data_IF_306038572950
#
_entry.id   IF_306038572950
#
_cell.length_a   1.000
_cell.length_b   1.000
_cell.length_c   1.000
_cell.angle_alpha   90.00
_cell.angle_beta   90.00
_cell.angle_gamma   90.00
#
_symmetry.space_group_name_H-M   'P 1'
#
loop_
_entity.id
_entity.type
_entity.pdbx_description
1 polymer ?
#
# COMPACT_ATOMS: atom_id res chain seq x y z
N UNK A 1 5.02 2.64 1.15
CA UNK A 1 4.53 2.76 -0.31
C UNK A 1 3.36 3.29 -0.40
N UNK A 2 2.41 3.55 0.47
CA UNK A 2 0.91 4.01 0.45
C UNK A 2 0.54 4.97 -0.59
N UNK A 3 1.04 6.11 -1.28
CA UNK A 3 0.84 6.83 -2.76
C UNK A 3 1.65 7.40 -3.08
N UNK A 4 3.23 7.52 -2.46
CA UNK A 4 4.40 6.66 -3.16
C UNK A 4 5.62 6.24 -1.91
N UNK A 5 5.74 7.40 -1.43
CA UNK A 5 6.81 7.25 0.13
C UNK A 5 6.59 8.88 0.69
N UNK A 6 5.59 9.33 0.62
CA UNK A 6 4.85 10.83 1.29
C UNK A 6 6.35 11.37 2.74
N UNK A 7 6.40 10.12 3.68
CA UNK A 7 7.77 10.64 3.95
C UNK A 7 8.81 9.61 4.03
N UNK A 8 10.25 9.31 3.99
CA UNK A 8 10.98 7.99 3.97
C UNK A 8 10.86 7.92 5.70
N UNK A 9 9.72 7.89 6.55
CA UNK A 9 9.47 8.12 8.24
C UNK A 9 9.90 6.17 7.96
N UNK A 10 10.45 5.83 8.68
CA UNK A 10 10.39 4.15 8.83
C UNK A 10 9.38 3.68 9.78
N UNK A 11 7.81 3.34 9.18
CA UNK A 11 6.60 2.83 9.41
C UNK A 11 7.35 1.68 10.79
N UNK A 12 7.00 1.86 11.28
CA UNK A 12 6.19 0.33 12.34
C UNK A 12 5.73 -0.87 11.44
N UNK A 13 6.80 -2.09 11.25
CA UNK A 13 5.64 -2.87 10.90
C UNK A 13 5.39 -3.72 11.96
N UNK A 14 4.23 -3.96 12.09
CA UNK A 14 3.98 -4.93 13.24
C UNK A 14 3.84 -6.69 12.66
N UNK A 15 4.35 -7.54 13.51
CA UNK A 15 4.25 -8.93 12.87
C UNK A 15 3.60 -8.98 14.03
N UNK A 16 2.24 -8.75 14.05
CA UNK A 16 1.52 -10.14 14.21
C UNK A 16 1.15 -11.29 14.13
N UNK A 17 1.96 -11.90 12.95
CA UNK A 17 1.75 -13.28 12.58
C UNK A 17 3.46 -13.52 11.80
N UNK A 18 4.26 -13.96 12.79
CA UNK A 18 5.01 -14.47 12.01
C UNK A 18 5.15 -15.76 11.78
N UNK A 19 5.00 -16.32 10.57
CA UNK A 19 5.69 -17.26 9.84
C UNK A 19 5.96 -17.38 8.33
N UNK A 20 7.01 -17.59 8.10
CA UNK A 20 7.50 -16.99 6.74
C UNK A 20 6.62 -18.00 5.34
N UNK A 21 6.74 -17.50 4.16
CA UNK A 21 6.26 -18.19 3.49
C UNK A 21 4.63 -17.89 2.75
N UNK A 22 3.90 -18.26 1.61
CA UNK A 22 2.76 -17.85 1.24
C UNK A 22 1.93 -18.90 2.14
N UNK A 23 1.48 -18.10 3.32
CA UNK A 23 0.79 -19.64 4.50
C UNK A 23 -0.78 -19.31 4.34
N UNK A 24 -1.74 -19.96 3.90
CA UNK A 24 -2.97 -19.60 3.64
C UNK A 24 -3.52 -19.26 4.75
N UNK A 25 -4.46 -17.45 5.33
CA UNK A 25 -4.96 -17.12 6.38
C UNK A 25 -5.83 -17.87 6.87
N UNK A 26 -6.11 -18.46 7.93
CA UNK A 26 -6.90 -18.92 8.42
C UNK A 26 -8.08 -18.13 7.88
N UNK A 27 -8.88 -19.29 7.62
CA UNK A 27 -10.77 -18.33 8.13
C UNK A 27 -11.38 -17.91 9.30
N UNK A 28 -10.82 -17.96 10.51
CA UNK A 28 -11.20 -17.38 11.81
C UNK A 28 -9.69 -17.32 12.79
N UNK A 29 -9.69 -16.46 13.59
CA UNK A 29 -8.63 -15.90 14.27
C UNK A 29 -8.92 -17.78 15.55
N UNK A 30 -8.34 -18.21 15.37
CA UNK A 30 -7.87 -19.21 16.41
C UNK A 30 -6.83 -19.29 17.31
N UNK A 31 -6.34 -18.04 17.53
CA UNK A 31 -5.11 -18.33 18.40
C UNK A 31 -5.45 -17.34 19.57
N UNK A 32 -4.23 -17.96 20.50
CA UNK A 32 -4.50 -16.59 21.67
C UNK A 32 -4.22 -14.86 21.28
N UNK A 33 -5.48 -14.35 21.73
CA UNK A 33 -5.57 -13.32 21.68
C UNK A 33 -4.69 -12.44 22.73
N UNK A 34 -3.59 -11.46 22.02
CA UNK A 34 -2.98 -10.94 23.13
C UNK A 34 -3.48 -9.25 23.65
N UNK A 35 -3.61 -8.47 24.23
CA UNK A 35 -4.42 -7.39 24.58
C UNK A 35 -3.74 -6.43 23.66
N UNK A 36 -4.35 -5.30 23.15
CA UNK A 36 -3.78 -4.05 22.09
C UNK A 36 -2.53 -3.39 22.32
N UNK A 37 -2.69 -3.01 24.24
CA UNK A 37 -1.84 -2.47 24.46
C UNK A 37 -0.13 -3.64 24.36
N UNK A 38 -0.45 -4.51 24.68
CA UNK A 38 0.68 -5.53 24.86
C UNK A 38 1.54 -5.56 23.37
N UNK A 39 0.17 -5.55 22.17
CA UNK A 39 1.26 -5.67 20.86
C UNK A 39 1.82 -4.41 20.50
N UNK A 40 1.24 -3.48 21.06
CA UNK A 40 1.21 -1.49 20.76
C UNK A 40 2.87 -1.66 21.21
N UNK A 41 2.86 -1.97 22.26
CA UNK A 41 4.73 -1.87 23.36
C UNK A 41 5.30 -2.90 22.58
N UNK A 42 5.04 -4.19 22.42
CA UNK A 42 6.10 -4.75 21.27
C UNK A 42 6.62 -4.22 20.19
N UNK A 43 5.70 -3.67 19.41
CA UNK A 43 5.89 -3.35 18.19
C UNK A 43 6.77 -2.35 18.40
N UNK A 44 6.46 -1.41 18.86
CA UNK A 44 7.20 -0.41 19.46
C UNK A 44 8.95 -0.34 20.01
N UNK A 45 8.81 -1.84 20.80
CA UNK A 45 10.39 -2.24 21.03
C UNK A 45 11.03 -2.86 20.36
N UNK A 46 10.42 -3.50 19.05
CA UNK A 46 11.29 -4.37 18.44
C UNK A 46 11.19 -2.97 17.21
N UNK A 47 10.68 -2.13 16.98
CA UNK A 47 11.36 -1.13 16.17
C UNK A 47 12.53 -0.47 16.49
N UNK A 48 12.76 -0.46 17.78
CA UNK A 48 13.51 0.63 18.38
C UNK A 48 14.82 -0.09 18.99
N UNK A 49 14.69 -1.65 19.07
CA UNK A 49 15.43 -2.58 19.00
C UNK A 49 16.29 -2.35 17.47
N UNK A 50 15.62 -2.83 16.64
CA UNK A 50 15.94 -2.93 14.96
C UNK A 50 17.03 -1.60 14.58
N UNK A 51 16.06 -0.33 15.02
CA UNK A 51 16.67 1.19 14.57
C UNK A 51 18.15 0.82 15.22
N UNK A 52 18.23 0.84 16.56
CA UNK A 52 19.41 0.50 17.43
C UNK A 52 20.85 -0.03 17.01
N UNK A 53 20.30 -1.23 15.95
CA UNK A 53 21.35 -2.02 14.86
C UNK A 53 22.08 -1.24 14.07
N UNK A 54 21.21 -0.28 13.67
CA UNK A 54 21.75 0.53 12.64
C UNK A 54 22.69 1.36 13.38
N UNK A 55 23.04 2.05 14.55
CA UNK A 55 24.23 2.75 15.04
C UNK A 55 25.59 2.04 14.63
N UNK A 56 26.11 3.70 14.00
CA UNK A 56 27.86 3.27 13.78
C UNK A 56 27.73 2.55 12.45
N UNK A 57 27.05 2.60 11.69
CA UNK A 57 27.24 1.78 9.98
C UNK A 57 27.47 3.25 9.44
N UNK A 58 28.04 3.04 8.42
CA UNK A 58 28.78 3.89 7.56
C UNK A 58 27.66 4.62 6.76
N UNK A 59 27.25 5.98 6.27
CA UNK A 59 26.48 6.68 5.65
C UNK A 59 25.41 6.57 5.82
N UNK A 60 24.77 6.63 7.30
CA UNK A 60 23.90 6.99 8.19
C UNK A 60 23.77 8.46 8.11
N UNK A 61 22.61 9.14 8.10
CA UNK A 61 22.74 10.59 8.91
C UNK A 61 21.68 10.86 10.12
N UNK A 62 22.57 11.18 11.11
CA UNK A 62 22.29 11.77 12.17
C UNK A 62 20.55 12.19 12.68
N UNK A 63 20.57 12.69 11.82
CA UNK A 63 19.03 13.17 11.65
C UNK A 63 18.01 12.44 11.71
N UNK A 64 18.32 11.37 10.22
CA UNK A 64 17.23 10.75 10.21
C UNK A 64 17.05 9.34 11.02
N UNK A 65 18.38 9.32 11.98
CA UNK A 65 18.56 8.18 12.67
C UNK A 65 17.54 8.57 14.32
N UNK A 66 18.13 9.75 14.28
CA UNK A 66 17.07 10.39 15.74
C UNK A 66 15.51 10.27 15.79
N UNK A 67 15.01 10.85 14.29
CA UNK A 67 13.80 10.69 13.33
C UNK A 67 13.57 9.01 13.82
N UNK A 68 13.82 8.43 13.19
CA UNK A 68 13.25 6.73 13.59
C UNK A 68 13.11 6.55 14.90
N UNK A 69 13.09 7.38 15.92
CA UNK A 69 12.35 6.95 17.38
C UNK A 69 11.38 6.88 17.23
N UNK A 70 11.23 8.47 16.63
CA UNK A 70 9.26 9.06 16.88
C UNK A 70 8.82 8.44 15.45
N UNK A 71 8.27 7.39 15.94
CA UNK A 71 6.88 6.64 15.12
C UNK A 71 5.84 7.52 14.40
N UNK A 72 6.03 8.02 13.66
CA UNK A 72 4.61 9.06 12.78
C UNK A 72 4.07 8.02 12.07
N UNK A 73 3.94 6.68 11.87
CA UNK A 73 3.41 5.63 10.65
C UNK A 73 3.65 4.03 11.04
N UNK A 74 2.54 3.50 10.79
CA UNK A 74 2.26 2.68 11.20
C UNK A 74 1.85 1.72 9.81
N UNK A 75 2.03 0.69 9.59
CA UNK A 75 1.66 -0.15 7.95
C UNK A 75 1.31 -2.01 8.86
N UNK A 76 0.16 -1.74 8.94
CA UNK A 76 -0.65 -2.89 9.12
C UNK A 76 -1.04 -4.04 7.99
N UNK A 77 0.38 -4.23 7.46
CA UNK A 77 0.50 -4.94 6.16
C UNK A 77 1.63 -6.06 5.87
N UNK A 78 2.30 -6.62 7.09
CA UNK A 78 3.56 -7.37 6.97
C UNK A 78 3.08 -9.16 6.52
N UNK A 79 2.17 -9.48 7.29
CA UNK A 79 2.23 -11.02 7.05
C UNK A 79 0.38 -11.11 7.89
N UNK A 80 0.13 -12.17 6.90
CA UNK A 80 -1.47 -12.16 7.77
C UNK A 80 -2.55 -11.17 7.15
N UNK A 81 -3.62 -11.28 7.61
CA UNK A 81 -4.36 -10.66 7.81
C UNK A 81 -5.10 -9.45 9.00
N UNK A 82 -4.83 -8.62 8.96
CA UNK A 82 -4.95 -7.46 9.83
C UNK A 82 -6.48 -7.40 10.73
N UNK A 83 -7.18 -7.62 9.65
CA UNK A 83 -8.45 -7.32 10.14
C UNK A 83 -9.17 -8.59 10.73
N UNK A 84 -8.50 -9.62 10.98
CA UNK A 84 -9.37 -10.59 11.25
C UNK A 84 -8.20 -10.14 12.90
N UNK A 85 -7.73 -9.73 13.34
CA UNK A 85 -7.11 -9.58 14.89
C UNK A 85 -8.68 -8.82 15.58
N UNK A 86 -9.02 -9.55 16.97
CA UNK A 86 -10.38 -9.05 17.19
C UNK A 86 -10.64 -7.37 17.46
N UNK A 87 -9.42 -7.11 18.23
CA UNK A 87 -9.32 -6.12 18.90
C UNK A 87 -8.69 -5.07 18.04
N UNK A 88 -8.85 -4.92 16.49
CA UNK A 88 -8.32 -4.37 15.70
C UNK A 88 -8.55 -2.26 15.26
N UNK A 89 -10.23 -2.22 16.08
CA UNK A 89 -9.97 -1.10 16.80
C UNK A 89 -9.67 -0.49 17.54
N UNK A 90 -9.79 -1.28 18.63
CA UNK A 90 -8.76 -1.18 19.88
C UNK A 90 -7.15 -0.62 19.44
N UNK A 91 -6.67 -1.35 18.48
CA UNK A 91 -5.17 -1.19 18.68
C UNK A 91 -5.27 0.14 17.27
N UNK A 92 -6.05 0.55 16.27
CA UNK A 92 -5.99 1.26 15.57
C UNK A 92 -6.22 2.61 16.50
N UNK A 93 -7.32 2.81 17.10
CA UNK A 93 -7.22 3.98 18.45
C UNK A 93 -6.39 4.07 19.01
N UNK A 94 -5.33 3.08 19.88
CA UNK A 94 -4.07 3.33 20.47
C UNK A 94 -2.78 4.21 19.48
N UNK A 95 -3.09 3.42 18.21
CA UNK A 95 -2.28 4.06 17.43
C UNK A 95 -2.59 5.77 17.29
N UNK A 96 -3.75 6.05 17.04
CA UNK A 96 -3.99 7.79 16.64
C UNK A 96 -4.05 8.52 18.13
N UNK A 97 -4.24 8.36 18.94
CA UNK A 97 -4.04 8.52 20.52
C UNK A 97 -2.79 9.16 20.46
N UNK A 98 -1.80 8.24 20.01
CA UNK A 98 -0.71 8.40 19.83
C UNK A 98 0.43 9.40 18.73
N UNK A 99 -0.58 9.53 18.15
CA UNK A 99 -0.99 10.89 16.42
C UNK A 99 0.09 9.82 15.66
N UNK A 100 0.03 8.30 15.82
CA UNK A 100 0.45 7.54 14.54
C UNK A 100 -0.57 7.18 13.50
N UNK A 101 -0.01 7.43 12.25
CA UNK A 101 -1.31 6.98 11.21
C UNK A 101 -1.35 5.77 11.21
N UNK A 102 -2.29 5.44 10.50
CA UNK A 102 -2.51 3.66 10.17
C UNK A 102 -2.85 3.42 8.87
N UNK A 103 -1.97 2.52 7.79
CA UNK A 103 -2.57 1.71 6.63
C UNK A 103 -2.48 0.26 7.29
N UNK A 104 -3.92 -0.08 6.85
CA UNK A 104 -4.15 -0.91 6.45
C UNK A 104 -4.97 -1.68 5.78
N UNK A 105 -3.90 -2.83 5.36
CA UNK A 105 -3.86 -3.50 3.79
C UNK A 105 -4.86 -4.93 4.19
N UNK A 106 -5.87 -5.19 3.04
CA UNK A 106 -6.53 -6.26 3.33
C UNK A 106 -6.86 -7.00 2.17
N UNK A 107 -6.87 -8.52 2.20
CA UNK A 107 -7.14 -9.35 0.79
C UNK A 107 -8.71 -9.10 0.57
N UNK A 108 -9.35 -8.30 0.79
CA UNK A 108 -11.02 -8.24 0.47
C UNK A 108 -11.58 -9.57 0.85
N UNK A 109 -11.12 -9.99 2.12
CA UNK A 109 -12.20 -11.86 2.14
C UNK A 109 -12.79 -11.74 4.18
N UNK A 110 -13.00 -10.47 4.31
CA UNK A 110 -13.97 -10.13 5.46
C UNK A 110 -14.83 -9.18 5.55
N UNK A 111 -15.78 -8.95 4.51
CA UNK A 111 -16.70 -7.97 4.42
C UNK A 111 -17.41 -7.58 6.00
N UNK A 112 -17.83 -8.81 6.82
CA UNK A 112 -18.68 -8.16 8.21
C UNK A 112 -17.24 -7.26 8.93
N UNK A 113 -16.32 -7.85 9.17
CA UNK A 113 -14.54 -7.18 9.58
C UNK A 113 -14.73 -5.49 8.95
N UNK A 114 -14.74 -5.68 8.15
CA UNK A 114 -14.74 -4.24 6.60
C UNK A 114 -15.31 -3.85 7.46
N UNK A 115 -16.58 -4.15 7.22
CA UNK A 115 -18.02 -3.10 7.86
C UNK A 115 -17.42 -2.29 9.15
N UNK A 116 -17.35 -3.10 10.09
CA UNK A 116 -16.64 -2.86 11.11
C UNK A 116 -15.71 -2.05 11.54
N UNK A 117 -14.54 -2.05 11.13
CA UNK A 117 -13.52 -1.38 10.82
C UNK A 117 -14.04 0.03 11.31
N UNK A 118 -13.02 0.52 11.88
CA UNK A 118 -12.80 1.93 12.28
C UNK A 118 -12.17 3.03 11.62
N UNK A 119 -12.16 3.97 11.27
CA UNK A 119 -11.58 5.09 10.47
C UNK A 119 -10.27 5.21 10.37
N UNK A 120 -9.57 4.29 9.26
CA UNK A 120 -8.16 4.28 9.28
C UNK A 120 -7.34 5.37 8.39
N UNK A 121 -6.40 6.13 8.69
CA UNK A 121 -5.45 7.04 7.57
C UNK A 121 -5.49 6.67 6.32
N UNK A 122 -5.59 5.40 6.04
CA UNK A 122 -5.64 4.70 4.73
C UNK A 122 -5.87 3.74 4.35
N UNK A 123 -6.55 2.87 3.95
CA UNK A 123 -7.18 1.62 3.97
C UNK A 123 -7.27 0.92 2.29
N UNK A 124 -6.45 -0.11 2.48
CA UNK A 124 -5.83 -1.03 1.25
C UNK A 124 -6.56 -1.91 0.76
N UNK A 125 -7.01 -1.96 -0.65
CA UNK A 125 -7.64 -3.91 -0.58
C UNK A 125 -6.49 -4.24 -1.95
N UNK A 126 -6.13 -5.57 -1.57
CA UNK A 126 -5.14 -5.39 -2.25
C UNK A 126 -5.87 -6.54 -3.90
N UNK A 127 -5.86 -5.98 -5.11
CA UNK A 127 -6.19 -6.52 -6.14
C UNK A 127 -5.48 -7.62 -6.79
N UNK A 128 -5.44 -8.53 -6.96
CA UNK A 128 -4.22 -9.14 -7.24
C UNK A 128 -4.95 -9.87 -8.99
N UNK A 129 -6.06 -10.10 -8.70
CA UNK A 129 -6.50 -10.40 -10.06
C UNK A 129 -8.06 -9.68 -10.36
N UNK A 130 -8.34 -9.60 -11.71
CA UNK A 130 -9.48 -8.90 -11.84
C UNK A 130 -10.53 -10.15 -12.28
N UNK A 131 -10.98 -11.27 -12.42
CA UNK A 131 -11.78 -12.41 -12.20
C UNK A 131 -11.70 -13.51 -11.36
N UNK A 132 -13.04 -14.26 -11.20
CA UNK A 132 -13.19 -15.29 -10.54
C UNK A 132 -12.00 -16.94 -10.86
N UNK A 133 -11.73 -16.93 -12.07
CA UNK A 133 -11.11 -18.04 -12.66
C UNK A 133 -9.77 -17.29 -11.99
N UNK A 134 -9.09 -16.36 -12.07
CA UNK A 134 -7.47 -15.40 -12.26
C UNK A 134 -7.72 -15.31 -10.77
N UNK A 135 -8.21 -14.56 -9.97
CA UNK A 135 -8.18 -14.54 -8.17
C UNK A 135 -8.02 -16.31 -8.11
N UNK A 136 -8.93 -17.17 -8.29
CA UNK A 136 -9.10 -18.39 -7.93
C UNK A 136 -7.29 -19.09 -7.73
N UNK A 137 -7.07 -18.78 -8.87
CA UNK A 137 -5.37 -19.41 -9.60
C UNK A 137 -4.44 -18.91 -9.02
N UNK A 138 -4.41 -17.40 -8.69
CA UNK A 138 -3.29 -16.41 -7.71
C UNK A 138 -3.73 -17.10 -6.13
N UNK A 139 -4.59 -16.12 -5.91
CA UNK A 139 -4.56 -15.90 -4.50
C UNK A 139 -5.23 -17.76 -3.95
N UNK A 140 -5.52 -18.44 -4.13
CA UNK A 140 -5.85 -20.00 -3.99
C UNK A 140 -6.53 -19.63 -2.78
N UNK A 141 -7.95 -19.29 -2.57
CA UNK A 141 -8.82 -18.28 -1.25
C UNK A 141 -9.60 -19.74 -0.60
N UNK A 142 -9.30 -19.91 0.11
CA UNK A 142 -9.88 -21.02 1.35
C UNK A 142 -11.62 -20.84 1.50
N UNK A 143 -12.04 -19.82 1.18
CA UNK A 143 -13.48 -19.40 1.04
C UNK A 143 -14.25 -20.03 -0.24
N UNK A 144 -15.48 -20.65 0.15
CA UNK A 144 -15.86 -21.04 -1.23
C UNK A 144 -16.62 -19.90 -2.36
N UNK A 145 -16.89 -18.76 -1.42
CA UNK A 145 -17.64 -17.85 -1.81
C UNK A 145 -16.92 -16.76 -1.74
N UNK A 146 -15.31 -16.91 -1.73
CA UNK A 146 -14.61 -15.80 -2.04
C UNK A 146 -14.15 -14.71 -2.89
N UNK A 147 -15.52 -15.22 -4.08
CA UNK A 147 -15.31 -13.76 -5.19
C UNK A 147 -16.59 -12.80 -5.15
N UNK A 148 -17.55 -13.37 -4.20
CA UNK A 148 -18.89 -12.64 -3.89
C UNK A 148 -18.55 -11.92 -2.65
N UNK A 149 -17.89 -12.69 -1.88
CA UNK A 149 -17.26 -11.61 -0.30
C UNK A 149 -16.16 -10.82 -1.29
N UNK A 150 -15.36 -10.89 -2.51
CA UNK A 150 -14.47 -9.79 -2.79
C UNK A 150 -14.90 -8.72 -3.41
N UNK A 151 -16.33 -9.25 -4.15
CA UNK A 151 -17.06 -8.08 -4.62
C UNK A 151 -17.81 -7.42 -3.31
N UNK A 152 -18.67 -7.71 -2.30
CA UNK A 152 -19.17 -7.39 -1.33
C UNK A 152 -18.10 -6.21 -0.41
N UNK A 153 -16.82 -6.77 -0.54
CA UNK A 153 -15.46 -5.71 0.02
C UNK A 153 -15.73 -4.88 -0.22
N UNK A 154 -15.48 -4.30 -1.74
CA UNK A 154 -15.20 -3.61 -3.00
C UNK A 154 -16.67 -2.61 -2.56
N UNK A 155 -17.64 -3.31 -2.46
CA UNK A 155 -18.90 -2.38 -2.23
C UNK A 155 -18.99 -1.55 -1.03
N UNK A 156 -18.43 -2.17 0.35
CA UNK A 156 -18.21 -1.47 1.22
C UNK A 156 -16.87 -0.71 1.24
N UNK A 157 -15.79 -0.45 0.92
CA UNK A 157 -14.78 0.32 0.46
C UNK A 157 -15.21 1.68 -0.26
N UNK A 158 -16.43 2.04 -1.10
CA UNK A 158 -16.86 2.52 -1.82
C UNK A 158 -18.02 3.56 -0.81
N UNK A 159 -18.61 3.33 0.29
CA UNK A 159 -19.01 3.43 1.58
C UNK A 159 -18.37 4.03 2.51
N UNK A 160 -17.04 3.83 2.82
CA UNK A 160 -16.04 4.40 3.69
C UNK A 160 -15.70 5.39 4.06
N UNK A 161 -15.81 6.72 3.15
CA UNK A 161 -15.36 7.81 3.21
C UNK A 161 -14.28 8.19 3.63
N UNK A 162 -13.20 7.35 3.90
CA UNK A 162 -11.96 7.33 3.95
C UNK A 162 -11.33 7.26 2.89
N UNK A 163 -10.10 7.66 3.16
CA UNK A 163 -9.00 7.24 1.84
C UNK A 163 -8.64 5.95 1.55
N UNK A 164 -9.06 5.27 0.17
CA UNK A 164 -9.18 4.33 -0.30
C UNK A 164 -8.02 3.85 -1.28
N UNK A 165 -7.55 2.83 -1.45
CA UNK A 165 -6.70 2.29 -2.20
C UNK A 165 -6.84 0.84 -2.62
N UNK A 166 -7.27 0.95 -4.18
CA UNK A 166 -6.60 -0.44 -4.78
C UNK A 166 -4.98 -0.60 -4.99
N UNK A 167 -4.67 -1.71 -4.52
CA UNK A 167 -3.39 -2.12 -4.81
C UNK A 167 -3.04 -3.06 -5.71
N UNK A 168 -2.80 -3.17 -7.40
CA UNK A 168 -2.72 -4.07 -8.34
C UNK A 168 -1.24 -4.51 -8.13
N UNK A 169 -0.89 -5.55 -8.16
CA UNK A 169 0.36 -6.16 -8.67
C UNK A 169 0.56 -7.13 -9.68
N UNK A 170 1.32 -5.70 -10.06
CA UNK A 170 1.38 -6.21 -11.86
C UNK A 170 2.99 -8.05 -11.79
N UNK A 171 1.99 -8.72 -12.38
CA UNK A 171 2.81 -9.37 -13.03
C UNK A 171 2.89 -10.22 -14.73
N UNK A 172 3.86 -10.09 -15.05
CA UNK A 172 4.53 -9.73 -16.42
C UNK A 172 3.80 -11.07 -16.88
N UNK A 173 2.70 -11.57 -18.26
CA UNK A 173 2.12 -12.11 -18.63
C UNK A 173 1.17 -13.00 -18.29
N UNK A 174 0.48 -12.05 -16.71
CA UNK A 174 -0.95 -12.93 -16.41
C UNK A 174 -2.12 -11.83 -16.33
N UNK A 175 -1.57 -10.57 -16.41
CA UNK A 175 -2.69 -9.23 -16.35
C UNK A 175 -3.11 -8.38 -17.40
N UNK A 176 -2.29 -9.10 -18.45
CA UNK A 176 -2.38 -7.98 -19.38
C UNK A 176 -3.82 -8.10 -20.10
N UNK A 177 -4.29 -9.09 -20.47
CA UNK A 177 -5.78 -9.98 -20.84
C UNK A 177 -6.57 -9.45 -20.14
N UNK A 178 -7.57 -8.64 -19.33
CA UNK A 178 -8.15 -8.46 -18.17
C UNK A 178 -8.11 -6.86 -18.24
N UNK A 179 -7.66 -6.12 -18.58
CA UNK A 179 -8.03 -4.95 -18.59
C UNK A 179 -9.55 -4.19 -18.21
N UNK A 180 -10.62 -4.81 -19.08
CA UNK A 180 -11.71 -4.45 -18.69
C UNK A 180 -12.60 -5.13 -17.63
N UNK A 181 -11.50 -6.11 -17.22
CA UNK A 181 -12.71 -6.63 -15.83
C UNK A 181 -11.84 -5.75 -14.44
N UNK A 182 -10.78 -4.93 -15.13
CA UNK A 182 -10.33 -4.05 -13.84
C UNK A 182 -10.94 -3.46 -13.31
N UNK A 183 -11.71 -2.34 -14.84
CA UNK A 183 -12.57 -1.14 -15.31
C UNK A 183 -13.72 -1.68 -14.28
N UNK A 184 -14.24 -2.68 -14.76
CA UNK A 184 -15.56 -2.49 -13.79
C UNK A 184 -15.47 -3.19 -12.18
N UNK A 185 -14.05 -3.90 -11.87
CA UNK A 185 -13.93 -3.69 -10.61
C UNK A 185 -13.51 -1.84 -10.06
N UNK A 186 -13.13 -1.02 -10.84
CA UNK A 186 -12.71 0.07 -10.31
C UNK A 186 -13.70 0.84 -10.40
N UNK A 187 -15.06 0.50 -10.98
CA UNK A 187 -16.09 1.10 -11.21
C UNK A 187 -17.14 0.58 -10.41
N UNK A 188 -17.16 -0.32 -9.56
CA UNK A 188 -17.59 -0.93 -8.57
C UNK A 188 -17.45 -0.07 -7.16
N UNK A 189 -16.44 -0.37 -6.60
CA UNK A 189 -15.52 -0.14 -5.37
C UNK A 189 -15.27 1.86 -5.19
N UNK A 190 -14.99 2.25 -6.86
CA UNK A 190 -14.72 3.99 -6.75
C UNK A 190 -13.54 4.03 -5.84
N UNK A 191 -12.60 3.44 -5.60
CA UNK A 191 -11.23 4.08 -4.53
C UNK A 191 -10.80 5.22 -4.78
N UNK A 192 -10.00 6.12 -3.66
CA UNK A 192 -9.76 7.00 -3.76
C UNK A 192 -8.42 7.42 -5.28
N UNK A 193 -7.52 6.45 -5.01
CA UNK A 193 -6.18 5.53 -6.02
C UNK A 193 -6.17 4.44 -6.34
N UNK A 194 -5.44 4.04 -7.44
CA UNK A 194 -5.07 3.06 -7.70
C UNK A 194 -3.83 2.73 -7.78
N UNK A 195 -2.97 2.31 -6.98
CA UNK A 195 -1.48 1.59 -6.88
C UNK A 195 -1.28 0.71 -7.90
N UNK A 196 -0.58 1.05 -8.97
CA UNK A 196 -0.12 -0.37 -10.18
C UNK A 196 0.96 -0.64 -9.37
N UNK A 197 1.88 -1.80 -9.16
CA UNK A 197 3.03 -2.22 -8.44
C UNK A 197 3.28 -3.52 -9.50
N UNK A 198 4.50 -3.52 -10.05
CA UNK A 198 5.54 -4.42 -10.32
C UNK A 198 5.89 -4.88 -8.92
N UNK A 199 5.68 -6.29 -9.41
CA UNK A 199 5.74 -7.39 -8.50
C UNK A 199 7.56 -7.81 -8.81
N UNK A 200 7.61 -7.97 -7.45
CA UNK A 200 9.52 -8.00 -6.48
C UNK A 200 9.36 -9.66 -6.55
N UNK A 201 10.63 -9.85 -7.07
CA UNK A 201 10.56 -11.64 -6.97
C UNK A 201 11.93 -11.56 -5.60
N UNK A 202 11.13 -12.27 -4.41
CA UNK A 202 11.87 -12.59 -3.03
C UNK A 202 12.44 -13.57 -2.66
N UNK A 203 12.97 -14.05 -3.87
CA UNK A 203 13.61 -15.94 -4.38
C UNK A 203 12.66 -16.92 -4.02
N UNK A 204 13.14 -18.30 -4.42
CA UNK A 204 12.39 -19.29 -4.80
C UNK A 204 12.28 -20.21 -2.84
N UNK A 205 11.12 -19.89 -2.80
CA UNK A 205 10.24 -20.79 -1.62
C UNK A 205 9.47 -22.20 -2.14
N UNK A 206 9.72 -23.06 -3.07
CA UNK A 206 8.93 -24.37 -3.79
C UNK A 206 7.66 -23.71 -3.61
N UNK A 207 6.37 -22.62 -3.47
CA UNK A 207 5.34 -22.56 -3.09
C UNK A 207 4.77 -21.88 -4.88
N UNK A 208 5.76 -20.94 -5.44
CA UNK A 208 4.60 -20.03 -6.47
C UNK A 208 5.86 -20.78 -7.55
N UNK A 209 4.71 -20.67 -8.79
CA UNK A 209 5.57 -20.63 -10.36
C UNK A 209 5.98 -19.56 -10.98
N UNK A 210 6.72 -18.27 -10.21
CA UNK A 210 6.64 -16.98 -10.26
C UNK A 210 8.22 -17.31 -10.44
N UNK A 211 9.05 -16.98 -11.44
CA UNK A 211 10.65 -16.53 -11.83
C UNK A 211 10.67 -14.85 -12.27
N UNK A 212 12.06 -14.19 -12.02
CA UNK A 212 12.81 -13.45 -12.50
C UNK A 212 12.13 -12.89 -13.46
N UNK A 213 11.89 -13.60 -14.72
CA UNK A 213 11.01 -13.20 -16.26
C UNK A 213 9.87 -13.09 -15.81
N UNK A 214 9.11 -12.93 -14.79
CA UNK A 214 7.49 -12.60 -14.58
C UNK A 214 7.73 -10.82 -13.89
N UNK A 215 9.27 -10.46 -13.59
CA UNK A 215 9.15 -9.29 -13.04
C UNK A 215 8.87 -8.03 -14.00
N UNK A 216 7.80 -7.17 -13.96
CA UNK A 216 7.98 -6.27 -15.11
C UNK A 216 9.15 -5.09 -14.40
N UNK A 217 9.34 -4.81 -16.02
CA UNK A 217 9.73 -3.34 -15.80
C UNK A 217 9.17 -2.10 -16.11
N UNK A 218 9.64 -1.34 -15.45
CA UNK A 218 8.74 0.39 -15.03
C UNK A 218 7.67 0.74 -16.10
N UNK A 219 9.15 0.46 -17.28
CA UNK A 219 8.43 1.24 -18.42
C UNK A 219 7.19 -0.04 -19.33
N UNK A 220 6.97 -1.61 -18.87
CA UNK A 220 5.85 -2.23 -18.64
C UNK A 220 4.94 -1.89 -18.08
N UNK A 221 5.37 -1.58 -16.81
CA UNK A 221 3.53 -1.05 -15.60
C UNK A 221 3.32 0.19 -16.21
N UNK A 222 4.72 1.21 -16.96
CA UNK A 222 3.85 2.50 -17.34
C UNK A 222 2.69 2.02 -18.79
N UNK A 223 2.84 1.05 -19.93
CA UNK A 223 2.40 0.12 -20.41
C UNK A 223 1.21 0.18 -19.91
N UNK A 224 1.05 -0.60 -19.19
CA UNK A 224 -0.31 -1.37 -18.31
C UNK A 224 -0.96 0.35 -18.06
N UNK A 225 -0.68 0.72 -17.13
CA UNK A 225 -1.61 2.08 -16.81
C UNK A 225 -2.00 2.66 -17.79
N UNK A 226 -0.84 3.07 -18.88
CA UNK A 226 -1.82 3.70 -19.76
C UNK A 226 -2.94 3.40 -20.64
N UNK A 227 -2.95 1.77 -20.63
CA UNK A 227 -4.12 1.19 -21.43
C UNK A 227 -5.33 0.39 -20.25
N UNK A 228 -4.98 1.07 -19.24
CA UNK A 228 -6.05 0.82 -18.04
C UNK A 228 -6.79 2.53 -18.13
N UNK A 229 -5.64 3.11 -18.05
CA UNK A 229 -6.17 4.68 -17.65
C UNK A 229 -7.42 5.13 -18.90
N UNK A 230 -7.12 4.51 -19.97
CA UNK A 230 -7.57 4.78 -21.36
C UNK A 230 -9.30 4.51 -21.33
N UNK A 231 -8.83 3.48 -20.69
CA UNK A 231 -10.42 2.84 -20.37
C UNK A 231 -11.26 3.40 -18.88
N UNK A 232 -10.93 3.91 -17.97
CA UNK A 232 -11.09 4.31 -16.97
C UNK A 232 -12.19 5.46 -17.38
N UNK A 233 -11.93 6.18 -17.97
CA UNK A 233 -12.93 7.35 -18.69
C UNK A 233 -11.78 9.15 -17.76
N UNK A 234 -12.76 9.86 -17.41
CA UNK A 234 -12.23 11.04 -16.69
C UNK A 234 -11.96 11.36 -15.62
N UNK A 235 -12.83 10.29 -14.83
CA UNK A 235 -13.08 9.89 -13.46
C UNK A 235 -11.39 9.59 -12.80
N UNK A 236 -10.60 9.34 -13.65
CA UNK A 236 -8.86 9.06 -13.14
C UNK A 236 -8.09 9.09 -14.20
N UNK A 237 -7.06 9.75 -13.38
CA UNK A 237 -5.87 9.84 -14.49
C UNK A 237 -4.33 9.44 -13.58
N UNK A 238 -3.82 9.82 -14.13
CA UNK A 238 -2.43 9.41 -13.92
C UNK A 238 -1.42 10.89 -12.87
N UNK A 239 -1.44 10.36 -11.94
CA UNK A 239 -0.88 11.29 -10.60
C UNK A 239 0.85 11.23 -10.49
N UNK A 240 0.95 10.09 -9.58
CA UNK A 240 2.48 10.20 -9.44
C UNK A 240 3.12 8.97 -10.38
N UNK A 241 4.31 8.61 -9.80
CA UNK A 241 5.66 7.99 -10.21
C UNK A 241 6.37 7.42 -8.79
N UNK A 242 7.02 6.36 -8.62
CA UNK A 242 8.05 5.68 -8.26
C UNK A 242 8.91 4.80 -9.06
N UNK A 243 9.84 5.62 -9.66
CA UNK A 243 10.27 4.46 -11.22
C UNK A 243 11.37 3.22 -10.28
N UNK A 244 12.02 3.69 -9.06
CA UNK A 244 12.62 3.33 -8.56
C UNK A 244 12.31 1.63 -7.60
N UNK A 245 10.51 1.58 -7.37
CA UNK A 245 10.27 0.44 -6.53
C UNK A 245 8.89 0.13 -7.73
N UNK A 246 9.35 0.60 -8.81
CA UNK A 246 8.19 -0.21 -10.77
C UNK A 246 6.89 0.35 -9.88
N UNK A 247 6.11 1.24 -9.37
CA UNK A 247 5.17 1.78 -8.68
C UNK A 247 4.76 2.96 -9.88
N UNK A 248 3.36 3.43 -10.00
CA UNK A 248 2.89 4.09 -10.58
C UNK A 248 1.14 4.67 -9.62
N UNK A 249 0.49 5.44 -9.63
CA UNK A 249 -0.74 5.92 -8.93
C UNK A 249 -1.32 6.66 -10.14
N UNK A 250 -2.20 5.97 -10.16
CA UNK A 250 -3.24 6.55 -10.79
C UNK A 250 -4.23 7.05 -9.60
N UNK A 251 -5.15 8.49 -9.54
CA UNK A 251 -5.81 9.10 -8.57
C UNK A 251 -7.10 9.74 -9.33
N UNK A 252 -7.90 9.46 -8.23
CA UNK A 252 -9.66 9.69 -8.59
C UNK A 252 -9.26 11.45 -8.78
N UNK A 253 -9.78 11.98 -10.40
CA UNK A 253 -10.12 13.18 -10.38
C UNK A 253 -10.29 14.46 -9.55
N UNK A 254 -10.84 13.67 -8.68
CA UNK A 254 -11.46 15.10 -7.07
C UNK A 254 -10.36 15.27 -6.10
N UNK A 255 -9.01 14.62 -6.92
CA UNK A 255 -7.98 14.97 -6.06
C UNK A 255 -7.05 15.97 -6.79
N UNK A 256 -7.57 16.54 -7.87
CA UNK A 256 -6.72 17.07 -8.71
C UNK A 256 -7.27 19.06 -9.03
N UNK A 257 -7.09 19.61 -7.69
CA UNK A 257 -7.78 20.89 -7.37
C UNK A 257 -7.01 21.91 -8.14
N UNK A 258 -7.65 22.68 -9.29
CA UNK A 258 -7.37 23.47 -10.11
C UNK A 258 -6.10 23.00 -10.93
N UNK A 259 -6.33 22.15 -10.86
CA UNK A 259 -5.12 21.55 -11.70
C UNK A 259 -4.02 20.92 -11.58
N UNK A 260 -4.16 20.89 -10.16
CA UNK A 260 -2.96 20.39 -9.35
C UNK A 260 -3.23 19.50 -8.68
N UNK A 261 -2.08 18.56 -8.45
CA UNK A 261 -2.64 17.27 -7.85
C UNK A 261 -2.13 17.06 -6.24
N UNK A 262 -3.58 16.56 -5.48
CA UNK A 262 -3.06 16.83 -3.96
C UNK A 262 -3.47 15.34 -3.72
N UNK A 263 -2.34 14.39 -4.15
CA UNK A 263 -2.56 12.83 -3.97
C UNK A 263 -1.49 12.94 -2.43
N UNK A 264 -1.13 13.68 -1.73
CA UNK A 264 -0.87 13.69 -0.52
C UNK A 264 -1.63 13.81 0.78
N UNK A 265 -1.27 13.38 2.00
CA UNK A 265 -2.21 13.29 3.01
C UNK A 265 -1.30 14.32 4.11
N UNK A 266 -2.08 15.24 4.69
CA UNK A 266 -2.14 16.13 5.62
C UNK A 266 -2.23 15.47 6.76
N UNK A 267 -1.26 15.19 7.31
CA UNK A 267 -1.72 13.80 8.68
C UNK A 267 -1.66 14.61 10.06
N UNK A 268 -1.43 16.35 10.04
CA UNK A 268 -1.83 17.02 11.27
C UNK A 268 -3.52 17.32 11.11
N UNK A 269 -3.64 17.50 9.78
CA UNK A 269 -5.31 17.71 9.63
C UNK A 269 -6.12 16.73 9.68
N UNK A 270 -5.68 15.37 9.39
CA UNK A 270 -6.25 13.83 9.80
C UNK A 270 -6.48 13.77 11.09
N UNK A 271 -5.37 14.05 12.10
CA UNK A 271 -5.75 13.78 13.83
C UNK A 271 -6.57 15.18 13.89
N UNK A 272 -6.61 16.18 13.53
CA UNK A 272 -7.51 17.30 14.09
C UNK A 272 -8.64 16.97 14.05
N UNK A 273 -9.17 16.51 12.65
CA UNK A 273 -10.49 16.20 12.30
C UNK A 273 -11.07 14.88 12.88
N UNK A 274 -10.31 14.09 12.85
CA UNK A 274 -10.30 12.69 13.70
C UNK A 274 -10.41 12.94 15.41
N UNK A 275 -9.79 13.69 16.04
CA UNK A 275 -10.28 14.14 17.59
C UNK A 275 -10.95 15.12 17.51
N UNK A 276 -11.48 15.66 16.40
CA UNK A 276 -12.64 16.77 16.64
C UNK A 276 -14.27 16.00 16.77
N UNK A 277 -13.82 14.85 16.56
CA UNK A 277 -15.26 13.40 16.36
C UNK A 277 -16.48 14.15 15.02
N UNK A 278 -15.88 15.32 14.21
CA UNK A 278 -16.94 15.49 13.25
C UNK A 278 -16.80 14.42 12.13
N UNK A 279 -18.03 14.95 11.50
CA UNK A 279 -17.72 13.88 10.65
C UNK A 279 -16.65 13.95 9.30
N UNK A 280 -15.98 13.78 8.15
CA UNK A 280 -14.88 14.18 7.10
C UNK A 280 -14.89 13.41 6.49
N UNK A 281 -14.11 13.24 5.19
CA UNK A 281 -14.08 12.36 4.03
C UNK A 281 -12.09 12.81 3.75
N UNK A 282 -11.89 12.19 3.06
CA UNK A 282 -11.13 11.68 2.07
C UNK A 282 -10.23 13.32 1.49
N UNK A 283 -11.21 13.98 1.12
CA UNK A 283 -10.79 15.09 0.93
C UNK A 283 -10.16 16.41 1.85
N UNK A 284 -10.60 16.17 3.10
CA UNK A 284 -10.47 17.08 4.04
C UNK A 284 -8.94 17.52 4.42
N UNK A 285 -8.38 16.13 4.19
CA UNK A 285 -6.79 16.01 4.94
C UNK A 285 -6.08 15.77 3.72
N UNK A 286 -5.88 16.61 2.79
CA UNK A 286 -5.53 16.16 1.46
C UNK A 286 -3.99 17.46 1.78
N UNK A 287 -2.60 17.23 0.97
CA UNK A 287 -1.85 17.96 1.04
C UNK A 287 -1.47 17.75 -0.45
N UNK A 288 -0.57 18.90 -1.24
CA UNK A 288 -0.13 18.71 -2.39
C UNK A 288 0.68 17.79 -3.03
N UNK A 289 0.61 17.32 -3.92
CA UNK A 289 1.73 16.18 -4.57
C UNK A 289 2.87 17.06 -4.64
N UNK A 290 4.27 16.68 -4.22
CA UNK A 290 5.15 17.14 -4.22
C UNK A 290 5.62 17.12 -6.48
N UNK A 291 6.31 18.20 -6.92
CA UNK A 291 6.85 18.28 -7.98
C UNK A 291 7.47 16.77 -8.49
N UNK A 292 8.64 16.85 -7.92
CA UNK A 292 9.40 15.23 -7.92
C UNK A 292 9.01 14.42 -8.15
N UNK A 293 7.49 14.22 -7.20
CA UNK A 293 6.92 12.97 -7.06
C UNK A 293 5.58 12.67 -8.50
N UNK A 294 4.96 13.64 -9.17
CA UNK A 294 4.65 13.82 -10.53
C UNK A 294 5.08 12.90 -11.26
N UNK A 295 4.07 12.21 -12.16
CA UNK A 295 4.28 11.95 -12.97
C UNK A 295 5.18 12.07 -14.48
N UNK A 296 6.26 11.83 -14.89
CA UNK A 296 6.31 12.41 -16.34
C UNK A 296 7.81 13.36 -15.49
N UNK A 297 7.83 13.66 -13.96
CA UNK A 297 8.98 14.40 -13.51
C UNK A 297 10.44 13.77 -13.59
N UNK A 298 11.54 14.89 -14.01
CA UNK A 298 12.87 13.79 -14.32
C UNK A 298 13.31 13.09 -12.96
N UNK A 299 12.70 13.62 -11.58
CA UNK A 299 12.95 12.68 -10.22
C UNK A 299 12.07 11.13 -10.79
N UNK A 300 11.22 11.05 -11.12
CA UNK A 300 10.55 9.71 -11.48
C UNK A 300 10.50 9.10 -10.08
N UNK A 301 9.96 10.12 -9.07
CA UNK A 301 9.17 9.65 -7.54
C UNK A 301 10.55 9.89 -6.99
N UNK A 302 11.47 10.16 -6.95
CA UNK A 302 12.60 9.87 -6.20
C UNK A 302 12.86 10.95 -5.14
N UNK A 303 12.66 11.47 -3.98
CA UNK A 303 13.20 12.70 -3.71
C UNK A 303 13.89 13.08 -3.26
N UNK A 304 14.41 14.25 -4.42
CA UNK A 304 15.46 15.28 -4.36
C UNK A 304 16.46 15.46 -2.71
N UNK A 305 15.99 15.15 -1.85
CA UNK A 305 16.99 15.30 -0.78
C UNK A 305 17.85 14.24 -0.06
N UNK A 306 16.94 12.70 -0.90
CA UNK A 306 17.64 11.35 -1.13
C UNK A 306 18.80 11.30 -1.72
N UNK A 307 20.28 10.73 -1.47
CA UNK A 307 20.77 10.04 -2.30
C UNK A 307 20.79 8.98 -3.10
N UNK A 308 20.47 8.69 -4.59
CA UNK A 308 20.30 7.29 -4.76
C UNK A 308 21.83 6.95 -4.51
N UNK A 309 22.18 5.66 -4.15
CA UNK A 309 23.60 4.73 -4.11
C UNK A 309 23.48 4.23 -5.62
N UNK A 310 24.03 4.08 -6.56
CA UNK A 310 24.02 2.94 -7.52
C UNK A 310 25.39 2.08 -7.58
N UNK A 311 24.96 1.19 -7.34
CA UNK A 311 25.95 -0.22 -7.38
C UNK A 311 26.93 0.06 -8.45
N UNK A 312 28.36 0.66 -7.65
CA UNK A 312 29.34 0.37 -8.40
C UNK A 312 29.26 -0.96 -9.91
N UNK A 313 28.84 -0.98 -10.90
CA UNK A 313 29.05 -1.72 -12.00
C UNK A 313 30.32 -2.16 -12.17
N UNK A 314 30.91 -3.39 -12.98
CA UNK A 314 32.30 -2.95 -13.75
C UNK A 314 31.36 -2.42 -14.93
N UNK A 315 32.63 -1.58 -15.32
CA UNK A 315 32.39 -0.63 -16.54
C UNK A 315 31.69 -0.74 -17.58
N UNK A 316 31.16 -0.67 -18.32
CA UNK A 316 30.23 0.09 -19.74
C UNK A 316 28.92 -0.01 -19.18
N UNK A 317 28.11 0.92 -20.12
CA UNK A 317 26.67 0.87 -20.91
C UNK A 317 25.77 1.39 -20.51
N UNK A 318 25.35 2.22 -20.23
CA UNK A 318 24.61 3.60 -20.36
C UNK A 318 22.84 2.43 -20.56
N UNK A 319 22.40 1.84 -19.42
CA UNK A 319 20.93 1.45 -18.83
C UNK A 319 20.47 2.64 -18.05
N UNK A 320 19.88 3.37 -18.25
CA UNK A 320 18.95 4.40 -17.58
C UNK A 320 17.59 3.92 -17.09
N UNK A 321 17.17 2.58 -17.91
CA UNK A 321 16.48 1.96 -17.45
C UNK A 321 16.47 0.73 -16.26
N UNK A 322 17.06 0.41 -15.03
CA UNK A 322 17.44 -0.48 -14.47
C UNK A 322 16.08 -0.79 -13.75
N UNK A 323 15.22 -1.61 -14.19
CA UNK A 323 14.48 -2.03 -12.57
C UNK A 323 14.89 -2.83 -11.84
N UNK A 324 14.25 -3.16 -10.26
CA UNK A 324 14.66 -3.34 -8.95
C UNK A 324 15.79 -3.79 -9.02
#
# INVERSE_FOLDING_TARGET
IGALKQHQVWPVQTNVFSVGGIIPTPLEFIWKVDPPEMIFSECLDNHYKMIKQMKGIPGIKADRFQEAFNVRHCALSLVGEPILYPHINEFVKLLHDKHISSFLVCNAQHPSRLRALDKVTQLYVSVDASTKESLKKIDRPLFKDFWERFLECLDILSQKGQRTVYRLTLVKDYNTEEIANYVELVGRGKPDFIEVKGVTYCGYGGASKLTMANVPYHNEVISFVDQLNQHLGETYEVAAEHSHSCSILIANTKFKINNQWYTWIDYDKFFELLESGEHFTSLDYVAPTPDWALFGSPEAGFNPEDQRFYRKSKKNNSVKNGGC
#
